data_IF_409301278159
#
_entry.id   IF_409301278159
#
_cell.length_a   1.000
_cell.length_b   1.000
_cell.length_c   1.000
_cell.angle_alpha   90.00
_cell.angle_beta   90.00
_cell.angle_gamma   90.00
#
_symmetry.space_group_name_H-M   'P 1'
#
loop_
_entity.id
_entity.type
_entity.pdbx_description
1 polymer ?
#
# COMPACT_ATOMS: atom_id res chain seq x y z
N UNK A 1 -14.26 16.80 -13.14
CA UNK A 1 -14.75 14.86 -13.73
C UNK A 1 -13.07 14.28 -13.43
N UNK A 2 -13.06 13.19 -12.74
CA UNK A 2 -12.19 12.27 -12.17
C UNK A 2 -11.46 11.81 -13.40
N UNK A 3 -10.10 12.39 -13.59
CA UNK A 3 -9.32 11.62 -14.48
C UNK A 3 -8.83 10.06 -14.46
N UNK A 4 -9.49 8.89 -15.38
CA UNK A 4 -9.03 7.52 -15.54
C UNK A 4 -7.43 7.53 -14.50
N UNK A 5 -7.68 6.60 -13.65
CA UNK A 5 -6.31 6.58 -13.06
C UNK A 5 -4.86 5.63 -14.19
N UNK A 6 -5.42 4.76 -15.32
CA UNK A 6 -4.27 4.44 -16.31
C UNK A 6 -4.30 5.83 -17.04
N UNK A 7 -5.17 7.04 -16.64
CA UNK A 7 -4.32 7.80 -17.76
C UNK A 7 -3.54 8.38 -16.17
N UNK A 8 -3.55 8.17 -15.36
CA UNK A 8 -2.39 9.20 -14.40
C UNK A 8 -1.10 8.67 -13.95
N UNK A 9 -0.88 7.20 -14.32
CA UNK A 9 0.29 6.35 -14.49
C UNK A 9 0.51 5.69 -15.09
N UNK A 10 1.84 6.21 -15.79
CA UNK A 10 2.42 5.58 -16.95
C UNK A 10 3.49 4.97 -16.59
N UNK A 11 4.07 3.88 -16.59
CA UNK A 11 5.66 3.61 -16.03
C UNK A 11 6.04 3.17 -17.23
N UNK A 12 5.64 3.60 -18.79
CA UNK A 12 6.32 3.69 -19.74
C UNK A 12 7.20 5.05 -19.61
N UNK A 13 6.28 5.78 -19.36
CA UNK A 13 7.28 7.58 -19.70
C UNK A 13 8.15 7.50 -18.10
N UNK A 14 7.11 7.08 -17.25
CA UNK A 14 8.30 7.22 -15.86
C UNK A 14 8.39 6.32 -14.83
N UNK A 15 9.26 5.95 -14.09
CA UNK A 15 9.17 5.32 -13.08
C UNK A 15 8.99 5.81 -11.86
N UNK A 16 9.02 7.18 -11.80
CA UNK A 16 8.66 7.87 -10.63
C UNK A 16 7.51 8.48 -10.09
N UNK A 17 6.92 8.59 -9.43
CA UNK A 17 5.66 9.77 -8.58
C UNK A 17 5.59 10.04 -7.48
N UNK A 18 5.05 11.22 -7.85
CA UNK A 18 4.79 12.00 -6.59
C UNK A 18 3.21 11.63 -5.92
N UNK A 19 3.21 11.15 -4.73
CA UNK A 19 2.11 11.08 -4.16
C UNK A 19 1.83 11.87 -3.00
N UNK A 20 -0.17 11.99 -2.84
CA UNK A 20 -0.20 12.88 -1.99
C UNK A 20 -2.14 12.17 -1.41
N UNK A 21 -2.14 11.63 0.01
CA UNK A 21 -3.11 11.80 0.59
C UNK A 21 -3.37 12.55 1.54
N UNK A 22 -5.01 12.61 1.44
CA UNK A 22 -5.47 13.57 2.63
C UNK A 22 -6.71 13.62 3.21
N UNK A 23 -6.82 13.76 4.67
CA UNK A 23 -7.56 13.14 5.75
C UNK A 23 -8.91 13.86 5.36
N UNK A 24 -10.09 13.73 5.44
CA UNK A 24 -10.99 14.64 5.56
C UNK A 24 -11.18 16.27 6.70
N UNK A 25 -11.74 17.12 6.55
CA UNK A 25 -11.95 18.39 7.78
C UNK A 25 -12.19 17.61 8.80
N UNK A 26 -11.51 18.45 9.98
CA UNK A 26 -11.35 17.97 11.67
C UNK A 26 -10.66 16.65 11.80
N UNK A 27 -9.75 15.56 10.50
CA UNK A 27 -8.80 14.92 11.03
C UNK A 27 -7.98 14.83 11.37
N UNK A 28 -7.35 14.79 12.10
CA UNK A 28 -5.63 14.60 12.04
C UNK A 28 -4.80 13.31 11.99
N UNK A 29 -3.78 13.25 10.80
CA UNK A 29 -3.10 12.38 10.41
C UNK A 29 -2.02 12.53 11.35
N UNK A 30 -1.32 13.43 12.13
CA UNK A 30 -0.65 13.97 12.97
C UNK A 30 -0.65 15.17 14.09
N UNK A 31 0.31 15.55 14.64
CA UNK A 31 0.44 16.97 15.83
C UNK A 31 -0.76 16.99 16.36
N UNK A 32 -1.08 18.08 16.96
CA UNK A 32 -2.05 18.43 17.95
C UNK A 32 -3.22 19.65 17.82
N UNK A 33 -4.39 18.88 17.85
CA UNK A 33 -5.59 19.61 17.79
C UNK A 33 -5.89 20.56 18.25
N UNK A 34 -5.91 21.91 17.85
CA UNK A 34 -5.37 23.16 18.87
C UNK A 34 -6.57 23.89 19.39
N UNK A 35 -7.88 23.22 18.88
CA UNK A 35 -9.44 23.25 19.92
C UNK A 35 -9.59 22.25 21.08
N UNK A 36 -9.49 20.96 20.85
CA UNK A 36 -9.02 20.20 21.75
C UNK A 36 -8.16 20.06 22.86
N UNK A 37 -6.73 20.58 22.38
CA UNK A 37 -5.51 19.95 22.84
C UNK A 37 -5.17 18.67 23.03
N UNK A 38 -5.84 17.85 21.97
CA UNK A 38 -5.35 16.46 21.67
C UNK A 38 -4.14 16.06 20.82
N UNK A 39 -3.04 15.45 21.30
CA UNK A 39 -2.23 15.03 20.68
C UNK A 39 -2.69 13.58 19.84
N UNK A 40 -2.30 13.59 18.51
CA UNK A 40 -2.30 12.68 17.10
C UNK A 40 -0.94 12.51 16.70
N UNK A 41 0.28 12.97 17.42
CA UNK A 41 1.79 12.89 16.69
C UNK A 41 2.14 11.39 16.67
N UNK A 42 1.50 10.33 17.40
CA UNK A 42 2.18 8.93 17.44
C UNK A 42 1.37 8.74 16.66
N UNK A 43 0.39 8.82 15.31
CA UNK A 43 -0.40 8.07 14.36
C UNK A 43 0.86 8.71 13.02
N UNK A 44 1.59 9.44 13.61
CA UNK A 44 3.13 9.90 12.42
C UNK A 44 3.88 8.55 12.51
N UNK A 45 4.16 7.72 13.48
CA UNK A 45 4.78 6.45 13.73
C UNK A 45 4.04 5.91 12.67
N UNK A 46 2.37 5.15 13.02
CA UNK A 46 2.18 4.46 12.08
C UNK A 46 2.56 4.48 10.82
N UNK A 47 2.42 5.64 10.17
CA UNK A 47 2.31 6.04 8.72
C UNK A 47 3.92 5.76 8.12
N UNK A 48 4.83 5.73 9.06
CA UNK A 48 6.56 5.60 8.97
C UNK A 48 6.45 3.93 9.14
N UNK A 49 5.95 3.54 10.01
CA UNK A 49 6.21 1.97 10.24
C UNK A 49 5.33 1.05 8.86
N UNK A 50 4.18 1.42 8.46
CA UNK A 50 3.92 1.10 7.46
C UNK A 50 4.43 1.28 6.21
N UNK A 51 4.65 2.15 6.06
CA UNK A 51 5.39 2.68 4.44
C UNK A 51 6.59 1.50 4.78
N UNK A 52 7.20 1.82 5.83
CA UNK A 52 8.61 0.59 5.77
C UNK A 52 8.22 -0.50 5.62
N UNK A 53 7.05 -1.07 6.20
CA UNK A 53 6.64 -2.50 5.81
C UNK A 53 6.19 -2.61 4.27
N UNK A 54 5.98 -2.30 4.04
CA UNK A 54 5.39 -2.16 2.40
C UNK A 54 6.52 -1.96 1.56
N UNK A 55 7.80 -0.97 1.93
CA UNK A 55 8.10 -1.15 1.20
C UNK A 55 9.17 -2.65 0.98
N UNK A 56 9.56 -3.25 1.66
CA UNK A 56 9.89 -4.74 1.98
C UNK A 56 8.99 -5.48 1.53
N UNK A 57 7.78 -5.03 0.94
CA UNK A 57 7.28 -6.10 0.27
C UNK A 57 7.16 -5.74 -0.97
N UNK A 58 7.12 -4.63 -1.55
CA UNK A 58 6.72 -4.09 -2.61
C UNK A 58 7.76 -3.70 -3.96
N UNK A 59 7.42 -4.23 -5.03
CA UNK A 59 8.78 -3.81 -6.57
C UNK A 59 8.46 -2.11 -6.30
N UNK A 60 8.45 -1.24 -5.13
CA UNK A 60 8.30 0.14 -5.18
C UNK A 60 9.34 0.51 -3.78
N UNK A 61 10.33 1.35 -4.44
CA UNK A 61 11.48 2.07 -3.52
C UNK A 61 10.71 3.58 -3.23
N UNK A 62 10.98 3.46 -1.74
CA UNK A 62 10.49 5.29 -1.39
C UNK A 62 11.67 5.87 -1.26
N UNK A 63 11.26 7.02 -1.79
CA UNK A 63 12.81 7.98 -2.27
C UNK A 63 12.42 8.70 -1.26
N UNK A 64 11.54 9.24 -0.70
CA UNK A 64 11.45 10.40 0.11
C UNK A 64 9.95 10.47 0.59
N UNK A 65 9.89 10.81 2.20
CA UNK A 65 8.13 11.20 2.19
C UNK A 65 8.30 12.20 3.36
N UNK A 66 7.09 13.19 3.32
CA UNK A 66 6.97 13.90 4.40
C UNK A 66 5.31 13.43 5.18
N UNK A 67 5.07 13.66 6.26
CA UNK A 67 4.04 13.62 7.22
C UNK A 67 3.37 14.79 7.66
N UNK A 68 2.77 15.46 7.21
CA UNK A 68 1.67 16.72 7.45
C UNK A 68 0.41 16.21 8.65
N UNK A 69 0.09 17.69 9.36
CA UNK A 69 -1.08 17.43 10.12
C UNK A 69 -2.29 16.84 9.48
N UNK A 70 -2.42 16.76 8.17
CA UNK A 70 -3.16 16.35 8.07
C UNK A 70 -3.33 15.82 6.34
N UNK A 71 -2.06 15.65 6.03
CA UNK A 71 -2.10 14.83 4.45
C UNK A 71 -0.48 14.00 4.75
N UNK A 72 -0.50 13.84 3.93
CA UNK A 72 1.33 13.23 3.65
C UNK A 72 1.89 13.30 2.26
N UNK A 73 2.72 12.96 1.73
CA UNK A 73 3.65 13.31 0.52
C UNK A 73 4.41 12.21 0.44
N UNK A 74 5.01 11.32 -0.80
CA UNK A 74 5.31 10.06 -0.56
C UNK A 74 6.22 10.40 -2.11
N UNK A 75 7.57 10.07 -2.22
CA UNK A 75 8.02 10.34 -3.71
C UNK A 75 8.24 8.69 -3.47
N UNK A 76 7.83 7.86 -4.79
CA UNK A 76 8.53 6.70 -5.10
C UNK A 76 9.15 6.76 -6.45
N UNK A 77 9.48 5.28 -6.34
CA UNK A 77 9.96 4.69 -7.83
C UNK A 77 9.36 3.14 -7.86
N UNK A 78 8.76 3.34 -9.06
CA UNK A 78 8.27 1.49 -9.18
C UNK A 78 9.23 0.95 -10.09
N UNK A 79 9.78 -0.08 -9.97
CA UNK A 79 10.19 -0.92 -10.86
C UNK A 79 9.17 -2.52 -11.02
N UNK A 80 8.63 -2.39 -12.46
CA UNK A 80 8.04 -3.54 -12.67
C UNK A 80 8.94 -4.82 -13.06
N UNK A 81 10.22 -4.69 -13.59
CA UNK A 81 11.14 -5.55 -13.80
C UNK A 81 11.63 -6.37 -12.71
N UNK A 82 11.42 -5.66 -11.71
CA UNK A 82 12.20 -6.35 -10.06
C UNK A 82 11.14 -7.57 -9.66
N UNK A 83 9.54 -7.23 -10.11
CA UNK A 83 8.60 -8.36 -9.35
C UNK A 83 8.88 -9.22 -10.03
N UNK A 84 9.04 -9.16 -11.76
CA UNK A 84 9.26 -10.05 -12.82
C UNK A 84 10.40 -11.23 -12.35
N UNK A 85 11.33 -10.72 -11.53
CA UNK A 85 12.40 -11.64 -11.49
C UNK A 85 12.22 -12.27 -10.17
N UNK A 86 11.31 -11.94 -9.57
CA UNK A 86 11.27 -12.37 -8.56
C UNK A 86 10.74 -14.19 -8.15
N UNK A 87 11.18 -14.91 -7.87
CA UNK A 87 10.90 -16.54 -7.94
C UNK A 87 9.14 -16.46 -6.95
N UNK A 88 8.77 -17.83 -7.12
CA UNK A 88 7.67 -18.15 -7.25
C UNK A 88 7.02 -18.21 -5.20
N UNK A 89 7.98 -18.68 -4.49
CA UNK A 89 7.90 -18.57 -2.99
C UNK A 89 8.46 -17.20 -2.83
N UNK A 90 9.43 -16.00 -3.33
CA UNK A 90 9.71 -14.92 -3.54
C UNK A 90 8.59 -14.03 -2.92
N UNK A 91 7.69 -14.43 -3.99
CA UNK A 91 6.28 -13.61 -4.38
C UNK A 91 5.35 -13.63 -3.09
N UNK A 92 5.38 -15.14 -2.94
CA UNK A 92 4.66 -15.55 -1.50
C UNK A 92 5.04 -14.94 -0.66
N UNK A 93 6.00 -14.98 0.14
CA UNK A 93 6.49 -14.58 1.34
C UNK A 93 6.45 -13.04 1.48
N UNK A 94 6.44 -12.36 0.42
CA UNK A 94 6.77 -11.02 0.21
C UNK A 94 5.05 -10.16 0.42
N UNK A 95 4.07 -11.27 -0.15
CA UNK A 95 2.50 -11.04 -0.05
C UNK A 95 2.29 -10.93 1.34
N UNK A 96 2.49 -12.32 1.78
CA UNK A 96 2.34 -13.26 3.38
C UNK A 96 2.72 -12.06 4.45
N UNK A 97 3.61 -10.99 4.58
CA UNK A 97 4.28 -10.17 4.90
C UNK A 97 2.80 -9.17 5.26
N UNK A 98 1.82 -8.91 4.54
CA UNK A 98 1.19 -8.02 4.44
C UNK A 98 -0.72 -8.78 4.62
N UNK A 99 -0.64 -9.71 4.17
CA UNK A 99 -1.91 -10.70 4.59
C UNK A 99 -1.51 -11.59 4.74
N UNK A 100 -2.66 -12.37 5.58
CA UNK A 100 -2.97 -13.68 5.14
C UNK A 100 -3.52 -14.54 3.82
N UNK A 101 -2.85 -15.39 3.38
CA UNK A 101 -2.89 -16.01 1.97
C UNK A 101 -3.80 -17.02 2.70
N UNK A 102 -4.62 -17.29 0.94
CA UNK A 102 -5.73 -18.72 0.92
C UNK A 102 -5.40 -19.74 1.28
N UNK A 103 -6.36 -20.53 1.83
CA UNK A 103 -5.77 -21.83 2.40
C UNK A 103 -4.75 -22.56 1.75
N UNK A 104 -5.02 -22.62 0.06
CA UNK A 104 -4.25 -23.35 -0.96
C UNK A 104 -2.67 -22.91 -0.32
N UNK A 105 -2.70 -21.76 -0.64
CA UNK A 105 -0.92 -21.05 -0.46
C UNK A 105 -0.44 -21.97 1.49
N UNK A 106 -1.31 -21.66 2.00
CA UNK A 106 -0.93 -21.87 3.64
C UNK A 106 -0.50 -23.69 3.64
N UNK A 107 -1.50 -24.27 2.61
CA UNK A 107 -1.04 -26.09 2.33
C UNK A 107 0.19 -25.69 1.96
N UNK A 108 0.40 -25.71 0.74
CA UNK A 108 1.70 -25.27 -0.01
C UNK A 108 2.71 -25.07 0.95
N UNK A 109 2.79 -23.99 1.87
CA UNK A 109 3.87 -23.61 2.72
C UNK A 109 4.28 -24.79 3.45
N UNK A 110 2.95 -25.71 4.05
CA UNK A 110 3.40 -26.91 5.19
C UNK A 110 3.99 -28.11 4.16
N UNK A 111 4.24 -28.05 2.43
CA UNK A 111 4.40 -29.04 2.27
C UNK A 111 3.51 -29.69 1.79
N UNK A 112 2.53 -29.40 1.64
CA UNK A 112 1.54 -30.52 1.18
C UNK A 112 2.00 -30.68 -0.25
N UNK A 113 1.17 -32.29 -1.16
CA UNK A 113 1.03 -32.27 -2.35
C UNK A 113 0.45 -31.75 -2.98
N UNK A 114 0.87 -31.09 -4.48
CA UNK A 114 -0.60 -31.12 -5.34
C UNK A 114 -0.63 -31.67 -6.61
N UNK A 115 -1.79 -31.91 -7.03
CA UNK A 115 -1.95 -32.31 -7.83
C UNK A 115 -2.05 -30.95 -9.48
N UNK A 116 -2.15 -31.42 -10.58
CA UNK A 116 -1.43 -30.42 -11.71
C UNK A 116 -2.98 -29.33 -11.51
N UNK A 117 -3.80 -29.22 -11.32
CA UNK A 117 -4.75 -28.37 -11.52
C UNK A 117 -4.99 -27.08 -10.35
N UNK A 118 -4.05 -28.43 -8.92
CA UNK A 118 -4.52 -27.12 -7.72
C UNK A 118 -3.16 -26.10 -8.25
N UNK A 119 -1.91 -26.51 -8.81
CA UNK A 119 -0.83 -26.13 -9.30
C UNK A 119 -1.27 -24.54 -10.11
N UNK A 120 -2.07 -24.77 -11.32
CA UNK A 120 -2.46 -24.28 -11.66
C UNK A 120 -2.79 -22.94 -11.12
N UNK A 121 -4.11 -23.49 -10.24
CA UNK A 121 -4.39 -22.44 -9.10
C UNK A 121 -3.52 -21.75 -8.57
N UNK A 122 -2.37 -22.47 -7.92
CA UNK A 122 -1.64 -21.62 -7.16
C UNK A 122 -0.62 -20.84 -8.34
N UNK A 123 -0.56 -20.84 -9.31
CA UNK A 123 0.43 -20.29 -9.93
C UNK A 123 -0.50 -19.00 -10.60
N UNK A 124 -1.81 -19.32 -10.90
CA UNK A 124 -2.36 -17.70 -11.22
C UNK A 124 -2.43 -16.94 -10.09
N UNK A 125 -2.89 -17.36 -9.04
CA UNK A 125 -2.53 -16.49 -7.45
C UNK A 125 -1.11 -15.94 -7.62
N UNK A 126 0.01 -16.73 -7.41
CA UNK A 126 0.72 -15.94 -7.32
C UNK A 126 1.26 -14.91 -8.45
N UNK A 127 0.60 -15.31 -9.88
CA UNK A 127 1.31 -14.45 -10.78
C UNK A 127 0.21 -13.25 -10.65
N UNK A 128 -1.05 -13.11 -9.85
CA UNK A 128 -1.74 -11.78 -9.62
C UNK A 128 -0.48 -10.78 -8.84
N UNK A 129 -0.67 -11.45 -7.91
CA UNK A 129 0.29 -11.07 -6.88
C UNK A 129 1.43 -10.57 -6.81
N UNK A 130 2.21 -10.91 -8.05
CA UNK A 130 3.30 -10.94 -8.47
C UNK A 130 3.51 -9.07 -9.35
N UNK A 131 1.98 -9.11 -10.13
CA UNK A 131 1.46 -7.93 -10.64
C UNK A 131 1.02 -6.59 -9.28
N UNK A 132 0.09 -7.08 -8.40
CA UNK A 132 -0.16 -6.47 -7.52
C UNK A 132 0.90 -5.74 -6.49
N UNK A 133 1.82 -6.42 -6.53
CA UNK A 133 2.94 -5.99 -5.97
C UNK A 133 3.93 -4.88 -6.34
N UNK A 134 3.74 -4.75 -7.57
CA UNK A 134 4.42 -3.51 -8.62
C UNK A 134 3.39 -2.43 -9.03
N UNK A 135 2.09 -2.82 -8.44
CA UNK A 135 0.91 -1.67 -8.37
C UNK A 135 1.01 -0.36 -7.27
N UNK A 136 0.78 0.75 -8.04
CA UNK A 136 1.23 2.08 -6.94
C UNK A 136 -0.23 1.80 -6.10
N UNK A 137 -1.63 1.76 -7.24
CA UNK A 137 -3.01 1.28 -6.64
C UNK A 137 -2.76 0.67 -5.25
N UNK A 138 -2.16 -0.81 -5.66
CA UNK A 138 -2.25 -1.72 -4.40
C UNK A 138 -1.29 -1.40 -3.55
N UNK A 139 -0.24 -1.08 -3.25
CA UNK A 139 0.59 -0.08 -2.35
C UNK A 139 -0.32 0.85 -1.46
N UNK A 140 -0.97 1.84 -2.28
CA UNK A 140 -1.52 3.24 -1.68
C UNK A 140 -3.07 2.47 -0.86
N UNK A 141 -3.77 1.33 -1.84
CA UNK A 141 -4.54 1.08 -0.48
C UNK A 141 -4.08 0.59 0.82
N UNK A 142 -3.26 -0.66 0.70
CA UNK A 142 -2.67 -1.32 1.88
C UNK A 142 -1.67 -0.10 2.93
N UNK A 143 -1.89 1.07 2.20
CA UNK A 143 -1.19 1.69 3.30
C UNK A 143 -2.20 2.81 4.26
N UNK A 144 -3.32 3.14 3.13
CA UNK A 144 -4.17 4.08 3.75
C UNK A 144 -5.59 3.13 3.80
N UNK A 145 -5.54 2.09 3.78
CA UNK A 145 -6.87 1.33 4.77
C UNK A 145 -6.57 1.18 6.27
N UNK A 146 -5.25 0.46 6.15
CA UNK A 146 -4.97 0.20 7.66
C UNK A 146 -4.69 1.43 8.81
N UNK A 147 -4.13 2.51 8.14
CA UNK A 147 -4.09 3.98 8.97
C UNK A 147 -5.41 4.44 9.25
N UNK A 148 -6.55 4.33 8.05
CA UNK A 148 -7.43 4.65 7.95
C UNK A 148 -8.71 3.68 9.31
N UNK A 149 -8.34 2.54 9.32
CA UNK A 149 -8.90 1.50 10.44
C UNK A 149 -8.31 2.27 11.69
N UNK A 150 -7.42 2.50 11.79
CA UNK A 150 -6.67 2.42 13.48
C UNK A 150 -6.97 3.98 13.72
N UNK A 151 -6.87 4.91 12.96
CA UNK A 151 -7.27 6.02 13.30
C UNK A 151 -9.04 5.88 13.89
N UNK A 152 -9.76 5.25 13.05
CA UNK A 152 -11.52 5.17 13.76
C UNK A 152 -11.48 4.05 14.45
N UNK A 153 -10.78 3.36 14.99
CA UNK A 153 -10.83 2.60 16.08
C UNK A 153 -10.45 3.65 17.25
N UNK A 154 -9.44 4.49 16.88
CA UNK A 154 -8.72 5.48 18.27
C UNK A 154 -9.64 6.24 18.57
N UNK A 155 -10.82 6.55 17.28
CA UNK A 155 -11.49 7.69 17.67
C UNK A 155 -12.82 7.24 18.25
N UNK A 156 -13.19 6.02 18.18
CA UNK A 156 -14.62 5.33 18.12
C UNK A 156 -15.07 5.65 17.52
N UNK A 157 -14.95 5.79 15.83
CA UNK A 157 -15.83 6.36 14.84
C UNK A 157 -15.70 5.27 13.78
N UNK A 158 -16.97 5.69 13.13
CA UNK A 158 -16.79 5.10 11.64
C UNK A 158 -17.06 6.37 10.39
N UNK A 159 -16.98 5.83 9.62
CA UNK A 159 -16.96 6.93 8.04
C UNK A 159 -15.58 6.38 7.23
N UNK A 160 -15.77 8.15 6.38
CA UNK A 160 -14.48 8.71 5.58
C UNK A 160 -13.42 9.01 6.62
N UNK A 161 -12.25 8.41 6.52
CA UNK A 161 -10.97 8.76 7.30
C UNK A 161 -10.07 10.01 5.75
N UNK A 162 -9.74 9.46 4.88
CA UNK A 162 -9.48 10.63 3.73
C UNK A 162 -10.39 10.94 3.10
N UNK A 163 -10.47 11.93 2.27
CA UNK A 163 -10.91 13.60 1.57
C UNK A 163 -11.38 12.72 -0.01
N UNK A 164 -10.64 11.36 -0.35
CA UNK A 164 -10.87 10.86 -1.33
C UNK A 164 -9.82 10.06 -1.70
N UNK A 165 -9.81 9.48 -2.96
CA UNK A 165 -8.40 8.82 -3.47
C UNK A 165 -7.15 9.60 -3.57
N UNK A 166 -6.43 8.81 -3.51
CA UNK A 166 -4.90 9.55 -3.29
C UNK A 166 -4.59 10.01 -4.70
N UNK A 167 -3.96 11.54 -4.86
CA UNK A 167 -2.79 11.95 -5.99
C UNK A 167 -1.87 11.43 -6.63
N UNK A 168 -1.72 11.21 -7.57
CA UNK A 168 -0.62 10.90 -7.79
C UNK A 168 -0.24 11.72 -8.90
N UNK A 169 1.82 12.61 -9.12
CA UNK A 169 1.89 13.20 -10.17
C UNK A 169 3.20 12.37 -11.15
N UNK A 170 3.40 12.04 -12.62
CA UNK A 170 4.27 11.62 -12.40
C UNK A 170 5.69 12.83 -12.40
N UNK A 171 7.19 12.21 -12.28
CA UNK A 171 8.03 13.29 -11.88
C UNK A 171 8.95 13.05 -13.05
N UNK A 172 8.99 13.43 -14.36
CA UNK A 172 10.03 13.63 -15.39
C UNK A 172 11.20 13.99 -15.75
#
# INVERSE_FOLDING_TARGET
MTTARAQQISLADTSYYHIMSRCVRRSYLCGTDKLTGQSYEHRRQWIEDRIRLLATAFAIDICSYAVMSNHYHIVIKVDPKTSKNWSFNEVIQRWLCIHKGPFLIQQYQKGDSFGVAEMKVLTRIVDDWRVRLASISEFMQQLNQVIARQANIEEGCTGRFWEGRFKSQPLL
#
